data_IF_769283393406
#
_entry.id   IF_769283393406
#
_cell.length_a   1.000
_cell.length_b   1.000
_cell.length_c   1.000
_cell.angle_alpha   90.00
_cell.angle_beta   90.00
_cell.angle_gamma   90.00
#
_symmetry.space_group_name_H-M   'P 1'
#
loop_
_entity.id
_entity.type
_entity.pdbx_description
1 polymer ?
#
# COMPACT_ATOMS: atom_id res chain seq x y z
N UNK A 1 3.20 16.92 -18.19
CA UNK A 1 4.01 17.62 -16.63
C UNK A 1 2.26 18.35 -16.16
N UNK A 2 1.61 17.74 -15.49
CA UNK A 2 0.31 17.60 -14.85
C UNK A 2 0.72 19.06 -13.58
N UNK A 3 0.52 20.24 -13.80
CA UNK A 3 0.19 21.02 -12.98
C UNK A 3 -0.73 20.33 -11.70
N UNK A 4 -0.64 19.78 -10.67
CA UNK A 4 -1.52 19.07 -9.73
C UNK A 4 -2.55 20.41 -9.43
N UNK A 5 -3.11 21.07 -10.12
CA UNK A 5 -3.78 21.98 -9.82
C UNK A 5 -5.43 21.68 -9.35
N UNK A 6 -5.19 20.19 -8.83
CA UNK A 6 -6.09 20.32 -7.44
C UNK A 6 -5.23 20.32 -5.87
N UNK A 7 -6.01 21.52 -5.40
CA UNK A 7 -5.63 21.60 -3.68
C UNK A 7 -5.53 20.65 -2.65
N UNK A 8 -6.17 19.24 -3.27
CA UNK A 8 -6.08 18.35 -2.68
C UNK A 8 -6.16 16.99 -2.84
N UNK A 9 -5.45 15.92 -2.71
CA UNK A 9 -5.33 14.68 -3.41
C UNK A 9 -5.85 13.49 -2.51
N UNK A 10 -6.90 12.90 -2.81
CA UNK A 10 -7.30 11.72 -2.02
C UNK A 10 -7.16 10.52 -2.11
N UNK A 11 -6.29 9.85 -1.14
CA UNK A 11 -6.25 8.38 -0.81
C UNK A 11 -7.06 7.77 0.22
N UNK A 12 -7.46 6.62 -0.15
CA UNK A 12 -7.77 5.30 0.78
C UNK A 12 -7.51 4.48 0.94
N UNK A 13 -6.92 3.75 2.20
CA UNK A 13 -6.55 2.33 1.70
C UNK A 13 -7.21 1.20 2.62
N UNK A 14 -7.35 0.08 2.18
CA UNK A 14 -8.19 -0.58 1.98
C UNK A 14 -7.61 -2.11 1.89
N UNK A 15 -7.88 -3.13 3.41
CA UNK A 15 -7.62 -4.55 3.38
C UNK A 15 -8.58 -5.48 3.20
N UNK A 16 -8.57 -6.26 2.14
CA UNK A 16 -9.81 -6.53 0.93
C UNK A 16 -9.87 -7.64 1.59
N UNK A 17 -9.25 -8.42 2.84
CA UNK A 17 -9.25 -10.29 2.92
C UNK A 17 -10.20 -10.89 1.92
N UNK A 18 -8.98 -10.58 0.54
CA UNK A 18 -9.78 -11.77 -0.56
C UNK A 18 -10.80 -10.76 -0.99
N UNK A 19 -9.91 -10.94 -2.36
CA UNK A 19 -10.96 -9.99 -3.83
C UNK A 19 -12.35 -9.84 -4.09
N UNK A 20 -13.27 -11.31 -3.79
CA UNK A 20 -14.43 -11.58 -3.75
C UNK A 20 -15.41 -11.06 -2.76
N UNK A 21 -14.36 -11.32 -1.50
CA UNK A 21 -15.17 -10.20 -0.34
C UNK A 21 -14.74 -8.90 -0.34
N UNK A 22 -13.61 -8.30 -0.83
CA UNK A 22 -13.21 -6.67 -0.84
C UNK A 22 -14.01 -6.07 -2.19
N UNK A 23 -14.57 -6.84 -3.10
CA UNK A 23 -14.87 -6.68 -4.91
C UNK A 23 -15.70 -5.39 -4.55
N UNK A 24 -17.26 -6.01 -3.60
CA UNK A 24 -18.43 -5.04 -3.87
C UNK A 24 -18.07 -3.61 -3.63
N UNK A 25 -17.25 -3.60 -1.97
CA UNK A 25 -17.13 -2.28 -1.57
C UNK A 25 -16.55 -1.43 -2.55
N UNK A 26 -14.98 -2.18 -3.41
CA UNK A 26 -14.06 -1.82 -4.01
C UNK A 26 -14.86 -0.62 -5.14
N UNK A 27 -15.74 -1.82 -6.16
CA UNK A 27 -16.69 -1.56 -7.18
C UNK A 27 -17.73 -0.15 -6.53
N UNK A 28 -18.13 -0.04 -5.68
CA UNK A 28 -18.82 1.57 -5.18
C UNK A 28 -17.69 2.19 -5.07
N UNK A 29 -17.30 2.63 -4.40
CA UNK A 29 -15.86 3.23 -4.21
C UNK A 29 -15.54 3.73 -5.47
N UNK A 30 -15.32 2.92 -5.86
CA UNK A 30 -14.78 3.44 -7.78
C UNK A 30 -15.49 4.13 -8.63
N UNK A 31 -17.14 3.32 -8.53
CA UNK A 31 -18.20 3.90 -9.33
C UNK A 31 -18.34 5.34 -8.75
N UNK A 32 -18.12 5.65 -7.30
CA UNK A 32 -18.48 6.91 -7.16
C UNK A 32 -17.15 8.03 -7.56
N UNK A 33 -16.04 7.70 -7.64
CA UNK A 33 -14.89 8.23 -8.25
C UNK A 33 -14.52 8.96 -6.89
N UNK A 34 -14.92 8.69 -5.75
CA UNK A 34 -14.31 9.14 -4.28
C UNK A 34 -13.28 9.51 -3.93
N UNK A 35 -12.37 8.66 -4.60
CA UNK A 35 -10.54 8.63 -4.13
C UNK A 35 -10.00 8.80 -5.19
N UNK A 36 -9.05 9.39 -5.29
CA UNK A 36 -8.04 9.71 -6.79
C UNK A 36 -6.68 7.79 -6.98
N UNK A 37 -6.61 7.52 -5.35
CA UNK A 37 -5.59 6.82 -5.31
C UNK A 37 -6.54 5.67 -4.24
N UNK A 38 -6.31 4.55 -4.48
CA UNK A 38 -6.50 3.45 -3.56
C UNK A 38 -5.53 2.09 -3.32
N UNK A 39 -5.44 2.21 -2.10
CA UNK A 39 -3.81 1.15 -1.58
C UNK A 39 -4.66 0.12 -1.31
N UNK A 40 -4.89 -1.03 -1.68
CA UNK A 40 -5.23 -2.48 -1.72
C UNK A 40 -4.38 -3.39 -0.60
N UNK A 41 -4.82 -4.31 -0.02
CA UNK A 41 -4.15 -5.32 1.00
C UNK A 41 -5.23 -6.33 0.99
N UNK A 42 -3.78 -7.72 1.01
CA UNK A 42 -4.78 -8.93 0.57
C UNK A 42 -5.80 -9.32 -0.01
N UNK A 43 -5.72 -9.15 -1.39
CA UNK A 43 -5.98 -9.45 -2.17
C UNK A 43 -6.55 -10.54 -2.87
N UNK A 44 -5.36 -11.45 -2.60
CA UNK A 44 -5.01 -13.31 -2.78
C UNK A 44 -5.29 -13.40 -4.24
N UNK A 45 -5.37 -12.73 -5.13
CA UNK A 45 -4.89 -12.56 -6.48
C UNK A 45 -4.08 -13.66 -6.84
N UNK A 46 -3.54 -14.54 -7.94
CA UNK A 46 -2.92 -15.26 -8.18
C UNK A 46 -2.43 -14.21 -9.31
N UNK A 47 -1.50 -14.41 -9.65
CA UNK A 47 -0.72 -13.60 -10.95
C UNK A 47 -1.66 -13.40 -12.61
N UNK A 48 -2.20 -14.51 -12.76
CA UNK A 48 -2.83 -15.21 -13.59
C UNK A 48 -4.88 -14.03 -13.64
N UNK A 49 -4.89 -13.86 -12.10
CA UNK A 49 -5.92 -13.50 -12.26
C UNK A 49 -5.87 -11.74 -11.80
N UNK A 50 -4.71 -11.22 -11.59
CA UNK A 50 -4.51 -9.62 -11.54
C UNK A 50 -5.39 -8.76 -12.84
N UNK A 51 -5.70 -9.38 -13.79
CA UNK A 51 -6.78 -8.99 -14.82
C UNK A 51 -7.84 -8.72 -14.12
N UNK A 52 -8.64 -9.39 -13.32
CA UNK A 52 -10.08 -8.90 -12.65
C UNK A 52 -10.01 -7.54 -11.73
N UNK A 53 -8.82 -6.73 -11.79
CA UNK A 53 -8.98 -5.69 -11.17
C UNK A 53 -9.46 -4.51 -12.20
N UNK A 54 -9.20 -4.89 -13.98
CA UNK A 54 -9.81 -4.04 -14.96
C UNK A 54 -11.16 -4.21 -15.14
N UNK A 55 -11.58 -5.36 -14.28
CA UNK A 55 -13.16 -5.26 -14.59
C UNK A 55 -13.98 -4.59 -13.60
N UNK A 56 -13.26 -3.86 -12.52
CA UNK A 56 -13.62 -2.97 -11.39
C UNK A 56 -14.51 -1.42 -11.80
N UNK A 57 -13.76 -1.24 -12.92
CA UNK A 57 -14.12 0.36 -13.40
C UNK A 57 -13.02 0.61 -14.37
N UNK A 58 -13.74 1.24 -15.28
CA UNK A 58 -13.33 2.32 -16.60
C UNK A 58 -12.66 3.28 -16.47
N UNK A 59 -12.81 4.05 -15.46
CA UNK A 59 -12.24 5.26 -14.58
C UNK A 59 -10.84 5.22 -14.08
N UNK A 60 -10.57 3.81 -13.93
CA UNK A 60 -9.24 3.45 -12.80
C UNK A 60 -8.29 2.17 -13.79
N UNK A 61 -6.98 2.64 -13.30
CA UNK A 61 -6.09 1.74 -13.84
C UNK A 61 -5.22 0.87 -12.41
N UNK A 62 -5.06 -0.08 -12.75
CA UNK A 62 -4.34 -0.86 -11.29
C UNK A 62 -2.78 -0.84 -11.76
N UNK A 63 -2.37 -1.28 -10.83
CA UNK A 63 -0.68 -1.81 -10.61
C UNK A 63 -0.87 -2.96 -9.65
N UNK A 64 -0.57 -4.52 -9.57
CA UNK A 64 -0.47 -5.30 -8.48
C UNK A 64 0.40 -6.05 -8.89
N UNK A 65 0.36 -6.69 -7.23
CA UNK A 65 1.80 -7.85 -7.36
C UNK A 65 0.61 -8.60 -6.51
N UNK A 66 0.85 -10.31 -6.86
CA UNK A 66 0.33 -11.56 -6.19
C UNK A 66 1.70 -12.19 -5.12
N UNK A 67 0.99 -12.33 -3.85
CA UNK A 67 1.81 -13.57 -2.90
C UNK A 67 1.48 -14.56 -3.36
N UNK A 68 0.84 -15.01 -4.25
CA UNK A 68 -0.02 -16.60 -4.23
C UNK A 68 1.28 -17.25 -5.27
N UNK A 69 2.04 -16.84 -6.06
CA UNK A 69 2.79 -17.37 -7.02
C UNK A 69 3.73 -18.27 -6.74
N UNK A 70 4.31 -18.11 -5.98
CA UNK A 70 5.46 -18.93 -5.06
C UNK A 70 4.40 -20.24 -4.72
N UNK A 71 3.08 -20.35 -3.83
CA UNK A 71 2.62 -21.39 -3.45
C UNK A 71 2.16 -22.55 -4.77
N UNK A 72 1.61 -21.47 -5.83
CA UNK A 72 1.02 -22.09 -7.51
C UNK A 72 2.61 -23.19 -7.60
N UNK A 73 3.37 -22.65 -7.28
CA UNK A 73 4.38 -23.52 -8.05
C UNK A 73 4.72 -24.91 -7.15
N UNK A 74 4.48 -25.15 -6.39
CA UNK A 74 4.57 -26.24 -5.36
C UNK A 74 3.52 -26.94 -5.47
N UNK A 75 2.00 -27.25 -5.86
CA UNK A 75 0.91 -27.83 -6.41
C UNK A 75 0.04 -28.00 -5.17
N UNK A 76 0.63 -27.20 -4.02
CA UNK A 76 0.05 -27.67 -2.59
C UNK A 76 -0.17 -25.96 -1.90
N UNK A 77 -1.52 -26.10 -2.15
CA UNK A 77 -2.49 -24.63 -1.50
C UNK A 77 -2.34 -25.38 -0.20
N UNK A 78 -1.36 -25.51 1.17
CA UNK A 78 -1.92 -25.81 2.58
C UNK A 78 -2.40 -24.51 2.73
N UNK A 79 -3.61 -24.49 3.36
CA UNK A 79 -3.80 -22.92 3.93
C UNK A 79 -4.92 -22.02 3.47
N UNK A 80 -4.91 -21.02 4.09
CA UNK A 80 -5.79 -19.67 3.76
C UNK A 80 -4.75 -18.79 2.52
N UNK A 81 -5.45 -18.43 1.55
CA UNK A 81 -4.99 -17.38 0.86
C UNK A 81 -4.14 -16.13 1.52
N UNK A 82 -3.32 -15.33 1.39
CA UNK A 82 -2.85 -14.47 1.74
C UNK A 82 -2.11 -13.47 0.90
N UNK A 83 -1.79 -12.28 1.57
CA UNK A 83 -1.28 -11.04 0.78
C UNK A 83 -1.76 -10.61 -0.52
N UNK A 84 -1.00 -9.93 -1.07
CA UNK A 84 -0.68 -9.14 -2.37
C UNK A 84 -1.43 -7.83 -2.06
N UNK A 85 -0.50 -7.26 -2.65
CA UNK A 85 -0.45 -5.46 -3.14
C UNK A 85 -1.21 -4.98 -4.22
N UNK A 86 -1.87 -3.89 -4.05
CA UNK A 86 -2.57 -3.53 -5.43
C UNK A 86 -2.65 -1.68 -5.00
N UNK A 87 -2.26 -0.75 -6.10
CA UNK A 87 -2.50 0.12 -6.29
C UNK A 87 -3.54 0.76 -7.18
N UNK A 88 -4.52 0.86 -7.11
CA UNK A 88 -5.58 1.57 -8.25
C UNK A 88 -5.67 3.09 -7.96
N UNK A 89 -6.02 3.49 -9.40
CA UNK A 89 -5.21 5.00 -9.51
C UNK A 89 -5.99 5.26 -10.63
N UNK A 90 -7.08 6.63 -10.84
CA UNK A 90 -7.70 7.19 -11.62
C UNK A 90 -7.12 7.04 -12.95
N UNK A 91 -6.99 6.79 -14.22
CA UNK A 91 -6.89 7.75 -15.61
C UNK A 91 -5.85 8.07 -15.85
N UNK A 92 -6.46 9.45 -15.68
CA UNK A 92 -5.70 10.69 -15.76
C UNK A 92 -4.35 10.71 -15.32
N UNK A 93 -4.17 9.67 -14.41
CA UNK A 93 -2.70 10.10 -14.29
C UNK A 93 -2.11 8.66 -14.44
N UNK A 94 -2.36 8.00 -15.55
CA UNK A 94 -1.72 6.61 -16.24
C UNK A 94 -0.20 7.22 -16.94
N UNK A 95 -0.15 8.75 -17.60
CA UNK A 95 1.00 9.05 -17.83
C UNK A 95 1.98 9.37 -17.22
N UNK A 96 1.59 9.51 -16.09
CA UNK A 96 2.64 10.15 -15.19
C UNK A 96 2.84 9.10 -13.95
N UNK A 97 2.53 8.10 -13.77
CA UNK A 97 3.05 7.21 -12.59
C UNK A 97 3.44 6.24 -13.31
N UNK A 98 5.03 6.22 -12.41
CA UNK A 98 5.69 4.72 -12.65
C UNK A 98 6.06 3.74 -11.48
N UNK A 99 5.48 2.86 -11.89
CA UNK A 99 6.61 1.84 -10.93
C UNK A 99 7.71 1.84 -10.33
N UNK A 100 8.00 1.94 -8.96
CA UNK A 100 9.11 2.18 -8.51
C UNK A 100 9.94 0.21 -7.91
N UNK A 101 9.05 0.18 -7.11
CA UNK A 101 9.48 -0.89 -6.42
C UNK A 101 8.16 -2.00 -6.36
N UNK A 102 8.12 -3.09 -6.26
CA UNK A 102 7.28 -4.33 -6.50
C UNK A 102 7.71 -5.51 -6.17
N UNK A 103 6.78 -6.00 -4.45
CA UNK A 103 7.42 -6.65 -3.89
C UNK A 103 5.99 -7.57 -3.61
N UNK A 104 5.80 -8.42 -2.73
CA UNK A 104 4.80 -9.17 -2.19
C UNK A 104 4.04 -8.37 -0.93
N UNK A 105 5.23 -7.66 -0.37
CA UNK A 105 4.69 -6.84 1.30
C UNK A 105 4.49 -5.26 0.69
N UNK A 106 5.52 -4.69 -0.38
CA UNK A 106 5.82 -3.39 -0.36
C UNK A 106 5.78 -3.04 -1.63
N UNK A 107 4.54 -2.77 -2.46
CA UNK A 107 4.41 -1.64 -3.68
C UNK A 107 4.57 0.09 -3.39
N UNK A 108 5.83 0.65 -4.30
CA UNK A 108 5.94 1.45 -4.53
C UNK A 108 5.91 2.30 -6.17
N UNK A 109 4.92 3.63 -6.48
CA UNK A 109 4.94 4.25 -7.60
C UNK A 109 5.35 5.47 -7.28
N UNK A 110 5.84 6.05 -8.29
CA UNK A 110 6.00 7.43 -7.92
C UNK A 110 5.15 8.05 -9.09
N UNK A 111 4.11 9.54 -8.74
CA UNK A 111 3.48 9.96 -9.13
C UNK A 111 3.67 11.66 -9.24
N UNK A 112 3.92 12.25 -10.37
CA UNK A 112 4.80 13.60 -10.89
C UNK A 112 6.14 13.42 -9.47
N UNK A 113 5.68 14.04 -8.26
CA UNK A 113 7.16 14.47 -7.48
C UNK A 113 6.43 13.66 -6.27
N UNK A 114 5.36 12.83 -6.41
CA UNK A 114 5.06 12.39 -4.65
C UNK A 114 5.12 10.66 -4.96
N UNK A 115 5.73 10.20 -3.99
CA UNK A 115 6.35 8.90 -4.25
C UNK A 115 5.30 8.10 -3.63
N UNK A 116 4.50 7.04 -3.61
CA UNK A 116 3.60 6.56 -2.63
C UNK A 116 4.05 4.76 -2.36
N UNK A 117 3.74 4.68 -1.18
CA UNK A 117 4.54 3.18 -0.80
C UNK A 117 3.25 2.59 -0.28
N UNK A 118 2.25 1.14 -1.03
CA UNK A 118 1.37 0.48 -0.37
C UNK A 118 1.87 -0.64 0.43
N UNK A 119 1.82 -0.69 1.69
CA UNK A 119 2.79 -1.51 2.61
C UNK A 119 1.98 -2.92 3.16
N UNK A 120 2.15 -4.24 3.46
CA UNK A 120 1.24 -5.28 4.13
C UNK A 120 2.55 -5.35 5.11
N UNK A 121 2.82 -5.01 6.12
CA UNK A 121 3.93 -5.36 7.42
C UNK A 121 3.22 -6.98 7.34
N UNK A 122 4.01 -7.85 7.90
CA UNK A 122 3.90 -9.28 8.54
C UNK A 122 3.34 -9.14 10.19
N UNK A 123 2.56 -10.17 10.50
CA UNK A 123 1.58 -10.47 11.47
C UNK A 123 3.07 -10.95 12.48
N UNK A 124 2.80 -10.84 13.85
CA UNK A 124 3.87 -10.87 15.05
C UNK A 124 3.99 -13.03 15.19
N UNK A 125 3.16 -13.46 14.46
CA UNK A 125 3.45 -14.55 14.27
C UNK A 125 4.04 -15.63 13.43
N UNK A 126 4.78 -15.00 12.35
CA UNK A 126 6.10 -15.31 11.16
C UNK A 126 6.92 -15.05 12.00
N UNK A 127 7.81 -16.65 11.39
CA UNK A 127 9.04 -16.95 12.13
C UNK A 127 9.92 -15.93 11.70
N UNK A 128 9.92 -15.00 10.32
CA UNK A 128 10.94 -14.14 10.09
C UNK A 128 10.04 -12.81 10.48
N UNK A 129 9.19 -12.46 11.10
CA UNK A 129 8.75 -11.21 11.41
C UNK A 129 9.43 -9.77 11.20
N UNK A 130 10.99 -10.40 12.35
CA UNK A 130 11.44 -9.00 12.35
C UNK A 130 12.84 -8.81 11.32
N UNK A 131 12.99 -9.67 10.65
CA UNK A 131 13.95 -9.57 9.56
C UNK A 131 13.12 -9.08 8.16
N UNK A 132 11.73 -9.25 8.38
CA UNK A 132 10.92 -8.77 6.95
C UNK A 132 10.74 -7.14 7.37
N UNK A 133 10.58 -7.21 8.36
CA UNK A 133 9.75 -5.71 9.41
C UNK A 133 11.16 -4.95 8.81
N UNK A 134 12.44 -5.30 9.13
CA UNK A 134 13.85 -4.80 8.79
C UNK A 134 13.98 -4.35 7.80
N UNK A 135 14.21 -5.25 6.60
CA UNK A 135 14.34 -5.24 5.26
C UNK A 135 12.82 -4.73 4.54
N UNK A 136 11.82 -4.12 4.70
CA UNK A 136 10.62 -3.54 4.26
C UNK A 136 11.05 -1.90 4.56
N UNK A 137 11.57 -1.49 5.94
CA UNK A 137 11.95 -0.14 6.18
C UNK A 137 13.08 0.25 5.55
N UNK A 138 13.96 -0.67 5.34
CA UNK A 138 15.69 -0.53 4.91
C UNK A 138 15.22 -0.07 3.63
N UNK A 139 14.24 -0.64 3.13
CA UNK A 139 13.98 -1.05 1.42
C UNK A 139 13.28 0.37 1.24
N UNK A 140 12.20 0.76 2.03
CA UNK A 140 11.69 2.16 1.83
C UNK A 140 12.87 3.28 2.45
N UNK A 141 13.61 3.77 3.32
CA UNK A 141 14.65 4.12 3.28
C UNK A 141 15.08 4.89 2.51
N UNK A 142 15.80 3.22 1.63
CA UNK A 142 16.76 3.75 0.67
C UNK A 142 16.20 4.53 -0.73
N UNK A 143 14.67 3.89 -0.98
CA UNK A 143 13.58 4.85 -1.86
C UNK A 143 13.56 6.28 -1.87
N UNK A 144 13.09 6.36 -0.32
CA UNK A 144 13.40 7.76 -0.01
C UNK A 144 14.38 8.77 -0.13
N UNK A 145 15.66 7.85 0.31
CA UNK A 145 17.35 8.61 -0.44
C UNK A 145 17.46 8.64 -1.60
N UNK A 146 17.00 8.17 -2.56
CA UNK A 146 17.08 7.78 -3.93
C UNK A 146 16.29 9.09 -4.32
N UNK A 147 15.17 9.40 -3.93
CA UNK A 147 14.05 10.59 -4.46
C UNK A 147 14.15 11.64 -4.18
N UNK A 148 14.74 12.66 -3.87
CA UNK A 148 15.03 14.04 -3.00
C UNK A 148 14.18 14.45 -3.54
N UNK A 149 13.79 15.57 -3.17
CA UNK A 149 12.83 16.39 -3.45
C UNK A 149 11.81 16.40 -3.69
N UNK A 150 11.43 15.22 -3.23
CA UNK A 150 9.80 15.00 -3.33
C UNK A 150 8.83 14.48 -2.25
N UNK A 151 7.75 14.63 -2.83
CA UNK A 151 6.65 14.14 -1.03
C UNK A 151 6.24 12.80 -1.02
N UNK A 152 5.91 12.11 0.26
CA UNK A 152 6.12 10.77 0.76
C UNK A 152 4.79 10.75 0.92
N UNK A 153 3.81 9.48 0.38
CA UNK A 153 2.41 9.14 0.68
C UNK A 153 3.25 7.36 1.29
N UNK A 154 2.75 7.00 2.61
CA UNK A 154 3.05 5.56 2.69
C UNK A 154 2.04 5.38 3.56
N UNK A 155 0.89 4.17 2.98
CA UNK A 155 -0.35 3.82 3.49
C UNK A 155 -0.15 2.65 3.49
N UNK A 156 -1.12 1.74 3.71
CA UNK A 156 -1.59 -0.02 3.81
C UNK A 156 -1.58 -0.52 5.18
N UNK A 157 -1.23 -1.83 5.59
CA UNK A 157 -1.57 -2.25 6.31
C UNK A 157 -0.09 -2.69 7.32
N UNK A 158 -0.13 -2.09 8.37
CA UNK A 158 0.84 -1.87 9.62
C UNK A 158 0.87 -3.37 10.47
N UNK A 159 -0.22 -3.71 10.40
CA UNK A 159 0.07 -4.93 11.43
C UNK A 159 -0.01 -4.31 13.28
N UNK A 160 0.42 -3.33 13.44
CA UNK A 160 0.63 -2.52 14.54
C UNK A 160 0.28 -1.26 14.48
N UNK A 161 0.13 -1.06 16.30
CA UNK A 161 -0.49 -0.19 16.38
C UNK A 161 0.68 1.18 17.18
N UNK A 162 1.02 1.84 16.72
CA UNK A 162 1.69 2.60 16.88
C UNK A 162 2.01 3.36 18.11
N UNK A 163 0.68 3.55 19.23
CA UNK A 163 1.32 4.03 20.92
C UNK A 163 1.46 2.79 21.46
N UNK A 164 1.27 1.57 20.96
CA UNK A 164 1.88 0.65 22.04
C UNK A 164 3.76 0.72 21.67
N UNK A 165 4.19 -0.38 23.27
CA UNK A 165 5.83 -0.56 23.44
C UNK A 165 6.15 -1.40 22.70
N UNK A 166 5.78 -1.75 21.68
CA UNK A 166 6.37 -3.15 20.86
C UNK A 166 7.25 -2.92 19.90
N UNK A 167 7.83 -3.58 19.70
CA UNK A 167 9.23 -3.50 18.95
C UNK A 167 9.16 -3.03 17.78
N UNK A 168 8.20 -3.19 16.77
CA UNK A 168 7.80 -2.96 15.87
C UNK A 168 7.32 -1.39 15.62
N UNK A 169 6.66 -1.16 16.61
CA UNK A 169 5.93 0.14 16.76
C UNK A 169 7.18 1.22 16.54
N UNK A 170 7.85 0.88 17.88
CA UNK A 170 9.54 1.58 17.90
C UNK A 170 10.05 1.63 16.32
N UNK A 171 10.31 0.45 15.69
CA UNK A 171 11.14 0.96 14.81
C UNK A 171 10.56 1.76 13.34
N UNK A 172 9.02 1.65 13.75
CA UNK A 172 8.05 2.44 12.67
C UNK A 172 8.16 3.95 13.19
N UNK A 173 8.20 4.48 14.47
CA UNK A 173 8.61 5.46 15.05
C UNK A 173 9.90 6.36 14.81
N UNK A 174 11.09 5.45 14.91
CA UNK A 174 12.33 5.27 14.43
C UNK A 174 12.48 5.88 13.23
N UNK A 175 11.89 5.25 11.72
CA UNK A 175 11.63 5.53 10.43
C UNK A 175 10.96 6.86 10.47
N UNK A 176 9.86 6.77 11.12
CA UNK A 176 9.42 8.37 10.56
C UNK A 176 9.74 9.11 11.24
N UNK A 177 10.58 9.56 11.92
CA UNK A 177 11.52 10.55 12.78
C UNK A 177 12.66 10.98 12.31
N UNK A 178 13.57 9.64 11.27
CA UNK A 178 14.74 9.66 10.42
C UNK A 178 14.00 10.20 8.84
N UNK A 179 12.69 10.46 8.50
CA UNK A 179 12.15 10.64 7.47
C UNK A 179 11.46 12.12 7.47
N UNK A 180 10.70 12.42 8.18
CA UNK A 180 9.88 13.25 8.80
C UNK A 180 8.80 13.17 8.30
N UNK A 181 8.55 12.13 8.86
CA UNK A 181 6.91 11.54 8.51
C UNK A 181 5.91 11.75 9.11
N UNK A 182 4.99 12.15 9.52
CA UNK A 182 3.85 12.52 10.20
C UNK A 182 2.57 11.78 9.76
N UNK A 183 2.04 11.33 10.75
CA UNK A 183 0.59 10.79 10.61
C UNK A 183 -0.48 11.75 10.36
N UNK A 184 -1.27 10.82 9.02
CA UNK A 184 -1.91 12.25 8.09
C UNK A 184 -3.68 11.44 8.23
N UNK A 185 -3.72 10.76 9.66
CA UNK A 185 -5.41 10.75 9.78
C UNK A 185 -4.99 10.69 11.28
N UNK A 186 -6.03 11.21 11.62
CA UNK A 186 -6.61 10.87 13.61
C UNK A 186 -7.23 9.99 13.55
N UNK A 187 -6.28 9.17 14.27
CA UNK A 187 -7.58 7.64 14.78
C UNK A 187 -8.73 7.63 15.39
N UNK A 188 -9.44 7.99 14.52
CA UNK A 188 -10.80 7.88 15.38
C UNK A 188 -11.83 6.64 15.53
N UNK A 189 -11.59 5.59 15.58
CA UNK A 189 -11.97 4.36 16.05
C UNK A 189 -11.03 3.31 16.25
N UNK A 190 -11.38 1.70 17.15
CA UNK A 190 -11.38 1.07 17.51
C UNK A 190 -10.57 0.06 16.63
N UNK A 191 -10.74 -0.04 15.63
CA UNK A 191 -10.05 -0.45 14.38
C UNK A 191 -8.67 -0.49 14.29
N UNK A 192 -7.88 -1.32 15.20
CA UNK A 192 -6.39 -1.82 14.96
C UNK A 192 -6.41 -1.43 13.49
N UNK A 193 -5.24 -0.63 12.93
CA UNK A 193 -4.19 -0.93 11.98
C UNK A 193 -4.23 -0.61 10.63
N UNK A 194 -4.61 0.53 10.13
CA UNK A 194 -4.49 1.31 8.92
C UNK A 194 -4.04 2.65 9.05
N UNK A 195 -2.78 2.96 8.95
CA UNK A 195 -2.32 4.28 9.32
C UNK A 195 -2.03 4.57 7.61
N UNK A 196 -2.12 6.11 7.43
CA UNK A 196 -1.45 6.78 6.11
C UNK A 196 -0.40 7.98 6.83
N UNK A 197 0.73 7.49 6.28
CA UNK A 197 1.81 8.97 6.49
C UNK A 197 2.09 9.18 5.50
N UNK A 198 2.11 10.93 5.90
CA UNK A 198 2.61 11.92 4.73
C UNK A 198 3.60 12.21 5.20
N UNK A 199 4.78 12.94 4.08
CA UNK A 199 6.02 14.17 4.53
C UNK A 199 5.20 15.22 5.21
N UNK A 200 5.54 15.83 5.82
CA UNK A 200 4.71 17.86 6.07
C UNK A 200 5.69 18.41 5.01
N UNK A 201 5.07 18.65 4.19
CA UNK A 201 5.26 19.74 3.14
C UNK A 201 5.04 21.34 4.16
N UNK A 202 6.43 21.52 4.14
CA UNK A 202 6.88 23.06 4.47
C UNK A 202 5.81 24.46 3.73
#
# INVERSE_FOLDING_TARGET
>A
MIDIAHDSLSVMTYNMHGFNQGRTLLTDVCMKCSHDIILLQEHWLSSGALLDFDSISSNYKCVAVSSMDAYLGTNLLVGRPYGGLAIIYKNYFSADLKVVHKTDRLLSVLLGKLLIFNVYFPTTSKVDFKDTCIDMVSCMAALIAEHKDIDILIGGDFNCNLESVSWLSKLLRDFMSDNNLVLCCEINDESELDYTYCHETL
#
